data_IF_684810683597
#
_entry.id   IF_684810683597
#
_cell.length_a   1.000
_cell.length_b   1.000
_cell.length_c   1.000
_cell.angle_alpha   90.00
_cell.angle_beta   90.00
_cell.angle_gamma   90.00
#
_symmetry.space_group_name_H-M   'P 1'
#
loop_
_entity.id
_entity.type
_entity.pdbx_description
1 polymer ?
#
# COMPACT_ATOMS: atom_id res chain seq x y z
N UNK A 1 24.93 27.34 -1.42
CA UNK A 1 25.20 26.61 0.09
C UNK A 1 25.35 25.16 -0.50
N UNK A 2 26.68 24.50 0.39
CA UNK A 2 26.33 23.19 0.64
C UNK A 2 24.92 22.90 1.72
N UNK A 3 24.58 21.62 0.87
CA UNK A 3 23.01 21.13 1.87
C UNK A 3 23.87 20.73 3.39
N UNK A 4 23.05 21.89 4.17
CA UNK A 4 23.11 21.12 5.78
C UNK A 4 23.10 19.47 5.54
N UNK A 5 23.75 18.57 6.20
CA UNK A 5 23.62 17.41 6.32
C UNK A 5 21.96 17.52 7.17
N UNK A 6 20.68 16.70 6.98
CA UNK A 6 19.74 16.93 7.55
C UNK A 6 20.28 16.11 8.99
N UNK A 7 19.55 15.84 10.10
CA UNK A 7 20.15 15.50 11.33
C UNK A 7 19.76 14.14 10.69
N UNK A 8 20.86 12.83 11.14
CA UNK A 8 20.55 11.62 10.67
C UNK A 8 20.25 10.88 12.19
N UNK A 9 18.69 10.58 11.94
CA UNK A 9 18.02 9.87 13.17
C UNK A 9 18.68 8.54 13.43
N UNK A 10 19.74 7.98 14.09
CA UNK A 10 20.18 7.44 14.28
C UNK A 10 19.57 5.97 15.24
N UNK A 11 18.33 6.51 15.87
CA UNK A 11 17.88 5.81 16.56
C UNK A 11 16.13 5.74 16.88
N UNK A 12 15.47 5.65 15.46
CA UNK A 12 14.41 5.63 14.83
C UNK A 12 13.43 5.34 16.14
N UNK A 13 12.29 6.12 16.14
CA UNK A 13 11.46 5.70 17.36
C UNK A 13 10.03 5.80 16.34
N UNK A 14 9.65 4.52 15.75
CA UNK A 14 8.41 4.50 14.75
C UNK A 14 7.22 3.85 15.55
N UNK A 15 6.22 4.82 15.21
CA UNK A 15 4.91 4.01 16.30
C UNK A 15 3.69 3.76 15.28
N UNK A 16 3.50 2.54 15.24
CA UNK A 16 2.30 2.24 14.37
C UNK A 16 1.21 1.74 14.91
N UNK A 17 -0.03 2.90 14.71
CA UNK A 17 -1.07 3.05 15.00
C UNK A 17 -2.38 1.92 14.24
N UNK A 18 -2.65 0.87 14.90
CA UNK A 18 -3.51 -0.24 14.28
C UNK A 18 -2.55 -1.32 14.39
N UNK A 19 -1.82 -1.95 15.03
CA UNK A 19 -0.84 -2.84 14.84
C UNK A 19 -1.17 -4.01 15.16
N UNK A 20 -2.37 -4.04 15.14
CA UNK A 20 -3.14 -5.39 14.84
C UNK A 20 -3.44 -6.01 14.08
N UNK A 21 -3.77 -4.99 13.00
CA UNK A 21 -3.75 -5.00 11.75
C UNK A 21 -2.83 -5.73 11.10
N UNK A 22 -3.13 -7.51 10.92
CA UNK A 22 -2.35 -8.69 10.02
C UNK A 22 -1.56 -8.42 9.05
N UNK A 23 -1.89 -7.33 7.67
CA UNK A 23 -1.33 -6.87 6.77
C UNK A 23 -0.12 -6.20 7.38
N UNK A 24 0.27 -5.66 8.44
CA UNK A 24 1.18 -4.08 8.62
C UNK A 24 1.81 -4.44 9.71
N UNK A 25 0.96 -4.69 10.63
CA UNK A 25 1.73 -4.65 11.82
C UNK A 25 2.86 -5.76 12.19
N UNK A 26 2.99 -7.19 11.77
CA UNK A 26 3.71 -8.25 11.34
C UNK A 26 4.63 -7.76 10.68
N UNK A 27 4.49 -6.90 9.42
CA UNK A 27 5.79 -6.96 8.14
C UNK A 27 6.11 -5.78 9.52
N UNK A 28 6.20 -4.67 9.99
CA UNK A 28 6.61 -3.71 10.63
C UNK A 28 7.35 -4.32 11.18
N UNK A 29 6.97 -5.08 12.27
CA UNK A 29 8.34 -6.14 12.85
C UNK A 29 9.37 -6.68 12.82
N UNK A 30 9.06 -7.39 11.01
CA UNK A 30 9.87 -7.83 10.74
C UNK A 30 10.97 -6.91 10.01
N UNK A 31 10.59 -6.22 9.34
CA UNK A 31 11.66 -4.63 8.99
C UNK A 31 12.65 -4.15 9.98
N UNK A 32 11.55 -3.86 10.80
CA UNK A 32 12.43 -3.36 12.31
C UNK A 32 13.26 -3.81 13.14
N UNK A 33 13.29 -5.11 12.79
CA UNK A 33 14.18 -6.33 13.14
C UNK A 33 15.29 -6.29 12.18
N UNK A 34 14.99 -6.54 10.83
CA UNK A 34 16.04 -6.99 9.92
C UNK A 34 16.76 -5.76 9.86
N UNK A 35 16.35 -4.46 9.54
CA UNK A 35 17.08 -3.83 9.16
C UNK A 35 18.09 -3.11 10.23
N UNK A 36 19.73 -2.72 9.42
CA UNK A 36 20.60 -2.27 10.32
C UNK A 36 20.78 -0.49 11.08
N UNK A 37 19.16 0.20 9.78
CA UNK A 37 19.28 1.48 10.19
C UNK A 37 17.92 1.63 11.00
N UNK A 38 17.17 0.23 11.83
CA UNK A 38 15.67 0.51 12.81
C UNK A 38 16.39 -0.28 13.91
N UNK A 39 17.19 -1.34 13.73
CA UNK A 39 16.67 -2.07 15.14
C UNK A 39 17.70 -1.78 15.76
N UNK A 40 18.27 -0.76 16.12
CA UNK A 40 18.46 -0.11 17.31
C UNK A 40 17.85 1.16 17.87
N UNK A 41 16.53 1.35 17.13
CA UNK A 41 15.58 2.57 17.15
C UNK A 41 14.20 1.82 18.37
N UNK A 42 13.38 2.30 18.44
CA UNK A 42 11.63 1.74 18.91
C UNK A 42 10.95 1.51 17.98
N UNK A 43 10.04 0.32 18.32
CA UNK A 43 9.10 0.29 17.77
C UNK A 43 7.59 0.30 18.48
N UNK A 44 6.60 1.52 18.43
CA UNK A 44 6.36 1.16 19.12
C UNK A 44 4.58 0.55 18.75
N UNK A 45 4.10 -0.12 19.34
CA UNK A 45 2.71 -0.97 18.85
C UNK A 45 1.70 -0.19 19.63
N UNK A 46 0.46 0.33 18.45
CA UNK A 46 -0.86 0.98 19.42
C UNK A 46 -2.28 -0.10 18.43
N UNK A 47 -2.62 -0.50 19.61
CA UNK A 47 -4.07 -0.97 19.50
C UNK A 47 -4.90 -1.42 20.43
N UNK A 48 -6.51 -0.94 20.24
CA UNK A 48 -7.59 -0.32 21.26
C UNK A 48 -7.87 -2.07 21.22
N UNK A 49 -7.89 -3.00 20.92
CA UNK A 49 -7.99 -4.70 21.28
C UNK A 49 -6.97 -5.27 22.00
N UNK A 50 -7.01 -4.95 23.82
CA UNK A 50 -5.97 -5.66 24.19
C UNK A 50 -4.93 -7.10 24.18
N UNK A 51 -6.16 -7.76 23.95
CA UNK A 51 -5.26 -9.36 23.38
C UNK A 51 -4.67 -9.18 21.86
N UNK A 52 -4.76 -8.23 21.02
CA UNK A 52 -4.42 -8.43 19.79
C UNK A 52 -2.81 -6.94 19.79
N UNK A 53 -3.02 -6.41 20.75
CA UNK A 53 -2.03 -5.11 21.34
C UNK A 53 -0.96 -6.51 22.28
N UNK A 54 -1.09 -7.24 22.98
CA UNK A 54 -0.33 -8.02 23.51
C UNK A 54 0.19 -9.05 23.06
N UNK A 55 -0.67 -9.78 22.04
CA UNK A 55 0.09 -11.24 21.38
C UNK A 55 0.91 -10.42 20.38
N UNK A 56 0.84 -9.26 19.76
CA UNK A 56 1.53 -8.62 18.90
C UNK A 56 2.76 -7.74 19.44
N UNK A 57 2.48 -7.51 20.79
CA UNK A 57 4.20 -6.93 21.57
C UNK A 57 4.61 -8.22 22.20
N UNK A 58 4.16 -9.26 22.17
CA UNK A 58 4.73 -10.16 22.58
C UNK A 58 5.73 -10.76 21.57
N UNK A 59 4.94 -11.30 20.16
CA UNK A 59 5.72 -11.51 18.94
C UNK A 59 6.52 -10.43 19.01
N UNK A 60 6.83 -9.41 18.65
CA UNK A 60 8.08 -8.74 18.48
C UNK A 60 9.05 -8.20 19.40
N UNK A 61 8.67 -8.84 20.49
CA UNK A 61 9.71 -9.15 21.70
C UNK A 61 10.53 -10.50 21.44
N UNK A 62 9.88 -11.24 20.93
CA UNK A 62 10.55 -12.75 20.24
C UNK A 62 11.15 -12.55 19.51
N UNK A 63 10.52 -11.66 18.39
CA UNK A 63 11.80 -11.77 17.47
C UNK A 63 12.57 -10.99 17.16
N UNK A 64 13.14 -10.03 18.42
CA UNK A 64 13.73 -8.69 18.33
C UNK A 64 15.01 -9.79 18.89
N UNK A 65 14.36 -10.89 20.22
CA UNK A 65 15.39 -11.51 21.04
C UNK A 65 15.88 -12.92 20.47
N UNK A 66 15.14 -13.32 19.48
CA UNK A 66 15.82 -14.59 18.38
C UNK A 66 17.19 -14.16 17.48
N UNK A 67 16.89 -12.71 17.16
CA UNK A 67 18.05 -11.99 16.32
C UNK A 67 18.54 -11.21 16.84
N UNK A 68 19.06 -11.41 18.20
CA UNK A 68 19.46 -11.27 19.29
C UNK A 68 19.78 -9.24 18.55
N UNK A 69 19.13 -8.25 18.28
CA UNK A 69 18.81 -6.54 18.13
C UNK A 69 18.86 -5.96 19.32
N UNK A 70 18.92 -4.98 20.01
CA UNK A 70 18.91 -4.00 20.56
C UNK A 70 17.54 -3.19 20.14
N UNK A 71 16.78 -3.55 19.67
CA UNK A 71 15.46 -3.11 19.14
C UNK A 71 14.43 -2.72 20.43
N UNK A 72 14.43 -1.53 21.26
CA UNK A 72 13.33 -1.50 21.97
C UNK A 72 11.45 -1.53 21.26
N UNK A 73 10.87 -2.30 22.52
CA UNK A 73 9.61 -2.67 22.50
C UNK A 73 8.41 -1.89 22.92
N UNK A 74 7.89 -0.91 22.76
CA UNK A 74 6.92 -0.07 23.64
C UNK A 74 5.63 -0.40 23.05
N UNK A 75 4.25 -0.76 23.83
CA UNK A 75 3.18 -0.57 23.55
C UNK A 75 1.99 0.21 24.11
N UNK A 76 0.62 0.58 23.54
CA UNK A 76 -0.04 1.55 24.27
C UNK A 76 -1.68 1.11 23.80
N UNK A 77 -2.34 1.20 24.39
CA UNK A 77 -4.08 1.17 24.19
C UNK A 77 -4.05 2.73 23.97
N UNK A 78 -3.65 3.45 23.88
CA UNK A 78 -3.65 4.74 23.34
C UNK A 78 -2.51 4.99 22.55
N UNK A 79 -2.48 6.14 21.64
CA UNK A 79 -1.39 6.70 20.81
C UNK A 79 -0.64 7.67 21.34
N UNK A 80 -1.24 8.27 22.28
CA UNK A 80 -1.29 9.49 22.88
C UNK A 80 0.47 9.24 24.00
N UNK A 81 0.11 8.11 24.63
CA UNK A 81 1.26 7.45 25.58
C UNK A 81 2.42 7.10 24.52
N UNK A 82 2.52 7.02 23.70
CA UNK A 82 3.43 6.86 22.88
C UNK A 82 3.82 7.65 21.73
N UNK A 83 3.02 8.45 21.12
CA UNK A 83 3.96 9.62 20.31
C UNK A 83 5.12 10.48 20.70
N UNK A 84 5.40 10.61 22.02
CA UNK A 84 6.44 11.22 22.45
C UNK A 84 7.35 10.70 21.79
N UNK A 85 8.34 12.00 20.66
CA UNK A 85 9.65 11.57 20.66
C UNK A 85 9.66 10.41 19.23
N UNK A 86 8.54 10.58 19.06
CA UNK A 86 8.07 9.43 17.46
C UNK A 86 8.92 10.71 16.40
N UNK A 87 9.60 9.60 15.34
CA UNK A 87 10.38 9.91 14.58
C UNK A 87 9.00 10.16 13.32
N UNK A 88 8.47 8.77 13.30
CA UNK A 88 8.25 8.48 12.14
C UNK A 88 6.08 7.46 12.63
N UNK A 89 5.14 7.91 11.80
CA UNK A 89 4.01 7.40 13.08
C UNK A 89 3.30 6.55 11.35
N UNK A 90 2.82 5.87 11.64
CA UNK A 90 2.10 4.92 10.90
C UNK A 90 0.77 4.60 11.18
N UNK A 91 -0.44 4.83 10.12
CA UNK A 91 -1.66 5.19 10.23
C UNK A 91 -2.60 3.37 9.56
N UNK A 92 -2.59 2.67 9.96
CA UNK A 92 -2.75 1.34 9.93
C UNK A 92 -4.40 0.75 10.12
N UNK A 93 -5.03 1.58 11.09
CA UNK A 93 -6.21 0.96 11.70
C UNK A 93 -7.44 0.84 10.90
N UNK A 94 -8.16 0.51 11.04
CA UNK A 94 -9.35 -0.08 10.70
C UNK A 94 -10.52 -1.06 11.78
N UNK A 95 -11.55 -0.12 12.07
CA UNK A 95 -12.47 -0.92 13.36
C UNK A 95 -13.39 -1.81 12.62
N UNK A 96 -12.63 -2.87 12.72
CA UNK A 96 -14.29 -3.89 12.30
C UNK A 96 -14.25 -4.11 10.68
N UNK A 97 -12.99 -3.90 9.63
CA UNK A 97 -13.05 -3.67 8.70
C UNK A 97 -13.55 -4.73 7.59
N UNK A 98 -13.46 -6.20 7.81
CA UNK A 98 -14.57 -7.19 7.70
C UNK A 98 -16.16 -6.92 7.49
N UNK A 99 -16.49 -6.72 8.69
CA UNK A 99 -17.87 -6.42 8.79
C UNK A 99 -18.47 -5.07 8.27
N UNK A 100 -17.43 -4.43 8.24
CA UNK A 100 -18.42 -3.22 7.59
C UNK A 100 -17.81 -2.98 5.89
N UNK A 101 -16.74 -3.49 5.56
CA UNK A 101 -16.85 -3.67 4.34
C UNK A 101 -18.42 -4.59 3.56
N UNK A 102 -18.30 -5.78 4.06
CA UNK A 102 -19.63 -6.29 4.06
C UNK A 102 -20.39 -5.88 3.86
N UNK A 103 -20.79 -4.64 5.06
CA UNK A 103 -22.82 -4.01 4.85
C UNK A 103 -22.43 -3.17 4.03
N UNK A 104 -21.32 -2.33 3.68
CA UNK A 104 -20.65 -1.22 2.50
C UNK A 104 -21.08 -1.87 1.12
N UNK A 105 -20.44 -3.26 0.55
CA UNK A 105 -21.12 -3.75 -0.32
C UNK A 105 -22.26 -4.37 -0.92
N UNK A 106 -22.45 -4.83 0.46
CA UNK A 106 -24.46 -5.29 0.70
C UNK A 106 -25.05 -4.23 0.12
N UNK A 107 -25.05 -3.08 1.35
CA UNK A 107 -25.54 -1.53 0.77
C UNK A 107 -25.58 -1.10 -1.17
N UNK A 108 -24.43 -1.00 -1.23
CA UNK A 108 -23.87 -0.57 -3.08
C UNK A 108 -25.00 -1.08 -3.63
N UNK A 109 -24.91 -2.89 -3.55
CA UNK A 109 -25.55 -3.77 -4.40
C UNK A 109 -27.12 -3.66 -4.57
N UNK A 110 -27.76 -3.57 -3.49
CA UNK A 110 -29.29 -3.27 -3.43
C UNK A 110 -29.41 -1.62 -4.31
N UNK A 111 -28.76 -0.39 -3.81
CA UNK A 111 -28.88 0.07 -4.98
C UNK A 111 -28.39 0.37 -6.46
N UNK A 112 -27.72 -0.84 -6.67
CA UNK A 112 -27.14 -1.36 -8.02
C UNK A 112 -25.72 -1.04 -8.68
N UNK A 113 -24.93 -1.08 -7.16
CA UNK A 113 -23.74 -0.44 -7.61
C UNK A 113 -22.68 -1.67 -7.16
N UNK A 114 -22.11 -2.83 -7.47
CA UNK A 114 -21.13 -4.02 -7.39
C UNK A 114 -19.89 -3.47 -6.87
N UNK A 115 -19.56 -3.71 -6.32
CA UNK A 115 -18.21 -3.27 -5.29
C UNK A 115 -17.59 -4.52 -4.71
N UNK A 116 -16.28 -4.99 -5.56
CA UNK A 116 -15.29 -6.16 -5.03
C UNK A 116 -14.29 -5.98 -3.95
N UNK A 117 -13.89 -4.69 -3.71
CA UNK A 117 -13.23 -3.94 -2.28
C UNK A 117 -14.21 -2.95 -1.38
N UNK A 118 -14.60 -2.23 -1.99
CA UNK A 118 -16.00 -1.55 -1.21
C UNK A 118 -14.80 -0.36 -0.08
N UNK A 119 -13.79 -0.06 -0.64
CA UNK A 119 -13.05 0.34 0.51
C UNK A 119 -12.34 1.68 0.00
N UNK A 120 -12.57 1.95 -1.72
CA UNK A 120 -12.02 3.37 -1.97
C UNK A 120 -12.58 4.48 -2.61
N UNK A 121 -13.64 3.22 -3.70
CA UNK A 121 -14.65 4.63 -4.51
C UNK A 121 -16.11 4.23 -4.33
N UNK A 122 -16.50 4.54 -4.99
CA UNK A 122 -17.86 4.68 -4.54
C UNK A 122 -18.66 4.76 -3.45
N UNK A 123 -19.71 3.93 -3.48
CA UNK A 123 -20.75 4.86 -2.12
C UNK A 123 -19.87 4.04 -0.95
N UNK A 124 -19.29 2.58 -0.96
CA UNK A 124 -18.03 1.94 -0.05
C UNK A 124 -17.20 3.05 0.18
N UNK A 125 -16.40 3.14 -0.65
CA UNK A 125 -15.21 4.57 0.39
C UNK A 125 -16.02 5.25 0.54
N UNK A 126 -16.91 6.20 0.14
CA UNK A 126 -17.60 6.92 0.72
C UNK A 126 -18.12 7.22 2.46
N UNK A 127 -19.01 5.93 2.33
CA UNK A 127 -19.01 5.07 3.61
C UNK A 127 -17.85 4.67 4.66
N UNK A 128 -16.78 4.37 4.15
CA UNK A 128 -15.46 4.38 4.69
C UNK A 128 -15.04 5.45 4.90
N UNK A 129 -14.92 6.18 4.48
CA UNK A 129 -14.16 8.15 4.73
C UNK A 129 -14.87 8.66 5.65
N UNK A 130 -16.44 8.31 6.04
CA UNK A 130 -17.16 9.13 6.77
C UNK A 130 -16.52 8.42 8.06
N UNK A 131 -16.45 7.23 8.51
CA UNK A 131 -16.03 6.18 9.89
C UNK A 131 -14.46 6.83 9.78
N UNK A 132 -13.95 6.21 8.91
CA UNK A 132 -12.21 6.62 9.43
C UNK A 132 -11.71 8.27 9.81
N UNK A 133 -12.12 9.18 8.83
CA UNK A 133 -11.64 10.07 8.54
C UNK A 133 -11.50 11.11 9.91
N UNK A 134 -12.96 11.19 10.45
CA UNK A 134 -12.72 11.67 11.86
C UNK A 134 -11.67 11.57 12.64
N UNK A 135 -11.16 9.70 12.83
CA UNK A 135 -10.30 9.54 13.48
C UNK A 135 -8.70 10.09 13.74
N UNK A 136 -8.75 9.52 12.26
CA UNK A 136 -8.10 10.27 11.24
C UNK A 136 -7.34 11.70 11.50
N UNK A 137 -7.98 12.49 11.50
CA UNK A 137 -8.12 13.91 11.72
C UNK A 137 -7.13 14.34 12.98
N UNK A 138 -8.68 13.43 14.17
CA UNK A 138 -8.15 13.74 15.69
C UNK A 138 -6.59 13.00 15.88
N UNK A 139 -5.80 12.52 15.70
CA UNK A 139 -4.76 11.47 15.24
C UNK A 139 -3.57 12.40 15.00
N UNK A 140 -3.99 13.13 13.51
CA UNK A 140 -3.20 14.22 13.24
C UNK A 140 -3.28 15.35 14.09
N UNK A 141 -4.40 15.85 14.89
CA UNK A 141 -4.21 16.96 16.10
C UNK A 141 -3.28 16.87 16.83
N UNK A 142 -3.57 15.31 17.70
CA UNK A 142 -2.07 14.40 18.88
C UNK A 142 -1.14 15.06 18.32
N UNK A 143 -0.34 13.89 16.90
CA UNK A 143 0.50 14.44 16.62
C UNK A 143 0.98 16.01 16.44
N UNK A 144 0.42 16.70 15.89
CA UNK A 144 1.21 18.02 15.71
C UNK A 144 1.16 18.29 17.48
N UNK A 145 0.04 17.91 18.46
CA UNK A 145 0.80 18.70 19.58
C UNK A 145 2.38 17.71 20.39
N UNK A 146 2.05 16.10 20.32
CA UNK A 146 2.76 15.69 20.73
C UNK A 146 4.29 15.73 19.90
N UNK A 147 4.67 15.30 18.55
CA UNK A 147 5.58 14.83 17.64
C UNK A 147 5.33 15.58 16.28
N UNK A 148 5.67 17.06 16.72
CA UNK A 148 5.07 17.91 15.19
C UNK A 148 5.89 17.50 14.12
N UNK A 149 7.05 17.05 14.20
CA UNK A 149 8.80 16.96 13.55
C UNK A 149 8.25 15.22 13.11
N UNK A 150 7.68 14.61 13.85
CA UNK A 150 7.29 13.08 12.72
C UNK A 150 6.78 13.28 11.12
N UNK A 151 7.49 11.82 10.71
CA UNK A 151 6.37 12.02 9.24
C UNK A 151 5.35 11.26 9.99
N UNK A 152 4.32 11.55 9.11
CA UNK A 152 3.34 10.81 9.23
C UNK A 152 3.00 10.10 8.11
N UNK A 153 2.85 8.43 8.14
CA UNK A 153 3.07 7.76 6.90
C UNK A 153 0.72 7.17 7.19
N UNK A 154 0.52 7.72 6.38
CA UNK A 154 -1.37 7.47 5.71
C UNK A 154 -1.48 6.02 5.16
N UNK A 155 -1.42 4.65 5.85
CA UNK A 155 -1.64 3.47 5.06
C UNK A 155 -3.60 3.26 4.70
N UNK A 156 -4.60 3.69 5.31
CA UNK A 156 -5.53 3.89 5.73
C UNK A 156 -6.21 4.73 4.91
N UNK A 157 -7.63 3.05 4.23
CA UNK A 157 -8.42 3.96 2.72
C UNK A 157 -9.64 4.24 2.89
N UNK A 158 -9.95 5.43 2.28
CA UNK A 158 -9.23 5.96 1.18
C UNK A 158 -8.36 6.54 1.05
N UNK A 159 -7.22 5.86 0.18
CA UNK A 159 -5.63 6.83 0.58
C UNK A 159 -5.85 8.41 0.33
N UNK A 160 -6.51 8.53 -0.84
CA UNK A 160 -6.34 9.38 -1.89
C UNK A 160 -7.42 10.67 -1.09
N UNK A 161 -8.63 10.31 -0.71
CA UNK A 161 -9.25 11.07 0.05
C UNK A 161 -8.63 11.12 1.61
N UNK A 162 -8.02 10.66 2.45
CA UNK A 162 -7.53 10.61 3.82
C UNK A 162 -6.14 11.69 3.77
N UNK A 163 -5.02 11.22 2.52
CA UNK A 163 -4.42 12.34 2.22
C UNK A 163 -4.51 13.60 1.71
N UNK A 164 -5.52 14.04 0.87
CA UNK A 164 -6.07 15.36 0.85
C UNK A 164 -6.61 16.15 1.80
N UNK A 165 -7.65 14.83 2.98
CA UNK A 165 -7.75 15.70 3.87
C UNK A 165 -7.31 16.47 5.08
N UNK A 166 -5.50 15.14 4.97
CA UNK A 166 -4.74 15.55 5.88
C UNK A 166 -3.94 16.72 5.54
N UNK A 167 -3.71 16.51 4.22
CA UNK A 167 -3.20 17.76 3.88
C UNK A 167 -3.61 19.43 3.97
N UNK A 168 -5.11 19.20 3.89
CA UNK A 168 -5.78 20.62 4.43
C UNK A 168 -6.21 21.22 5.43
N UNK A 169 -6.40 19.64 6.65
CA UNK A 169 -6.55 19.98 7.81
C UNK A 169 -4.89 20.29 8.67
N UNK A 170 -3.52 19.58 8.34
CA UNK A 170 -2.51 19.17 9.23
C UNK A 170 -2.06 19.52 7.93
N UNK A 171 -1.96 20.97 7.37
CA UNK A 171 -0.94 21.34 6.41
C UNK A 171 0.47 21.83 6.84
N UNK A 172 0.72 21.93 8.13
CA UNK A 172 2.06 21.73 9.09
C UNK A 172 2.51 20.41 9.30
N UNK A 173 2.00 19.60 9.11
CA UNK A 173 2.14 17.58 9.05
C UNK A 173 3.06 17.74 7.98
N UNK A 174 4.89 16.84 8.11
CA UNK A 174 5.33 16.09 6.95
C UNK A 174 4.29 14.56 7.03
N UNK A 175 3.76 14.71 5.88
CA UNK A 175 2.67 13.90 5.66
C UNK A 175 2.67 13.34 4.03
N UNK A 176 2.44 12.49 3.72
CA UNK A 176 2.10 11.20 2.49
C UNK A 176 1.51 10.09 3.36
N UNK A 177 0.74 9.33 1.88
CA UNK A 177 -0.26 8.24 1.68
C UNK A 177 0.61 7.10 0.93
N UNK A 178 0.39 5.84 1.53
CA UNK A 178 0.63 4.87 0.80
C UNK A 178 -0.16 3.70 0.26
N UNK A 179 0.04 2.65 -0.57
CA UNK A 179 -0.70 1.48 -0.75
C UNK A 179 0.49 0.51 -1.42
N UNK A 180 -0.07 -0.90 -0.97
CA UNK A 180 1.15 -1.81 -1.39
C UNK A 180 1.15 -2.07 -2.82
N UNK A 181 -0.10 -1.48 -3.70
CA UNK A 181 -0.13 -2.41 -5.33
C UNK A 181 1.19 -2.15 -5.40
N UNK A 182 1.99 -0.98 -5.43
CA UNK A 182 2.93 -0.56 -6.30
C UNK A 182 4.93 -0.64 -5.38
N UNK A 183 4.58 -1.48 -4.68
CA UNK A 183 5.81 -1.68 -3.76
C UNK A 183 7.04 -2.32 -4.77
N UNK A 184 8.20 -1.21 -4.59
CA UNK A 184 9.29 -1.19 -5.22
C UNK A 184 9.98 -2.35 -4.26
N UNK A 185 11.15 -3.30 -5.04
CA UNK A 185 11.44 -3.58 -6.52
C UNK A 185 10.09 -4.48 -6.99
N UNK A 186 9.12 -4.99 -6.19
CA UNK A 186 8.82 -6.27 -6.53
C UNK A 186 7.40 -5.94 -7.50
N UNK A 187 7.00 -4.72 -8.09
CA UNK A 187 6.32 -4.41 -8.91
C UNK A 187 7.28 -4.48 -10.34
N UNK A 188 7.90 -3.45 -10.48
CA UNK A 188 9.25 -3.54 -11.64
C UNK A 188 9.59 -4.56 -12.07
N UNK A 189 10.17 -5.57 -10.72
CA UNK A 189 10.25 -6.83 -11.52
C UNK A 189 8.95 -8.00 -11.78
N UNK A 190 7.87 -7.79 -11.58
CA UNK A 190 7.10 -8.04 -11.93
C UNK A 190 6.61 -8.14 -13.30
N UNK A 191 6.55 -6.78 -13.79
CA UNK A 191 6.32 -5.78 -15.09
C UNK A 191 7.63 -6.68 -16.01
N UNK A 192 8.72 -6.25 -15.52
CA UNK A 192 9.79 -6.73 -16.38
C UNK A 192 9.63 -8.53 -16.76
N UNK A 193 9.26 -9.15 -16.13
CA UNK A 193 9.03 -10.66 -16.53
C UNK A 193 7.59 -10.33 -17.16
N UNK A 194 6.49 -10.00 -17.06
CA UNK A 194 5.61 -9.95 -17.72
C UNK A 194 5.84 -9.37 -19.47
N UNK A 195 7.02 -8.53 -19.56
CA UNK A 195 7.42 -7.65 -20.38
C UNK A 195 8.67 -8.52 -21.47
N UNK A 196 8.75 -9.62 -20.69
CA UNK A 196 10.23 -10.74 -21.37
C UNK A 196 11.49 -10.02 -21.01
N UNK A 197 11.44 -9.30 -20.46
CA UNK A 197 13.12 -8.62 -19.64
C UNK A 197 13.73 -9.69 -19.28
N UNK A 198 13.39 -10.53 -18.33
CA UNK A 198 13.60 -11.62 -17.69
C UNK A 198 12.87 -13.14 -17.47
N UNK A 199 13.28 -14.10 -17.32
CA UNK A 199 12.84 -15.25 -17.39
C UNK A 199 12.40 -15.94 -16.31
N UNK A 200 13.14 -15.62 -15.01
CA UNK A 200 12.86 -15.76 -13.78
C UNK A 200 12.62 -14.38 -12.81
N UNK A 201 11.73 -14.31 -12.17
CA UNK A 201 11.97 -12.86 -10.84
C UNK A 201 13.23 -12.63 -10.37
N UNK A 202 13.96 -13.90 -10.47
CA UNK A 202 15.60 -13.67 -9.72
C UNK A 202 16.08 -12.95 -10.71
N UNK A 203 16.54 -13.19 -11.90
CA UNK A 203 17.22 -12.45 -12.77
C UNK A 203 17.33 -11.13 -12.63
N UNK A 204 16.59 -10.59 -11.94
CA UNK A 204 16.18 -8.82 -11.98
C UNK A 204 17.44 -8.40 -10.84
N UNK A 205 18.17 -7.29 -12.05
CA UNK A 205 19.50 -6.72 -11.50
C UNK A 205 19.32 -5.39 -11.62
N UNK A 206 20.58 -4.32 -10.54
CA UNK A 206 20.28 -3.14 -10.50
C UNK A 206 20.55 -2.34 -12.05
N UNK A 207 21.53 -3.54 -13.02
CA UNK A 207 21.19 -2.88 -14.32
C UNK A 207 20.44 -2.76 -15.03
N UNK A 208 19.59 -3.85 -14.92
CA UNK A 208 17.39 -4.37 -16.08
C UNK A 208 16.90 -2.96 -15.19
N UNK A 209 16.90 -2.87 -13.30
CA UNK A 209 16.37 -1.87 -12.93
C UNK A 209 16.72 -0.37 -13.70
N UNK A 210 17.95 0.07 -13.64
CA UNK A 210 18.33 1.36 -14.37
C UNK A 210 17.82 1.41 -15.82
N UNK A 211 17.85 0.15 -16.58
CA UNK A 211 17.68 0.04 -18.08
C UNK A 211 16.21 0.31 -18.54
N UNK A 212 15.21 -0.32 -17.57
CA UNK A 212 13.59 -0.30 -17.65
C UNK A 212 12.91 0.89 -17.47
N UNK A 213 12.59 1.56 -17.84
CA UNK A 213 11.93 3.08 -17.91
C UNK A 213 10.33 2.40 -17.76
N UNK A 214 9.91 2.59 -16.70
CA UNK A 214 8.46 1.88 -16.23
C UNK A 214 8.02 3.21 -15.64
N UNK A 215 7.11 4.14 -16.34
CA UNK A 215 6.16 5.32 -15.67
C UNK A 215 4.78 4.56 -15.36
N UNK A 216 4.14 4.76 -14.22
CA UNK A 216 3.15 4.18 -13.67
C UNK A 216 2.68 5.68 -12.74
N UNK A 217 1.32 6.22 -13.50
CA UNK A 217 0.64 7.60 -12.56
C UNK A 217 -0.54 7.20 -12.79
N UNK A 218 -1.52 7.91 -11.98
CA UNK A 218 -2.96 7.94 -11.36
C UNK A 218 -3.15 8.22 -9.96
N UNK A 219 -4.21 8.17 -9.60
CA UNK A 219 -4.86 7.72 -7.80
C UNK A 219 -4.95 6.87 -7.57
N UNK A 220 -4.43 6.78 -6.32
CA UNK A 220 -4.61 5.47 -5.78
C UNK A 220 -5.97 4.24 -6.00
N UNK A 221 -4.90 3.08 -6.66
CA UNK A 221 -5.83 2.20 -6.93
C UNK A 221 -6.44 2.59 -8.88
N UNK A 222 -6.43 3.33 -9.02
CA UNK A 222 -6.79 4.20 -10.42
C UNK A 222 -5.40 4.63 -11.17
N UNK A 223 -4.40 3.60 -10.99
CA UNK A 223 -3.06 3.66 -11.58
C UNK A 223 -2.69 3.07 -12.80
N UNK A 224 -1.93 3.80 -13.70
CA UNK A 224 -1.81 3.21 -15.20
C UNK A 224 -0.14 3.48 -15.47
N UNK A 225 -0.22 2.10 -16.05
CA UNK A 225 1.08 2.31 -16.92
C UNK A 225 1.33 3.15 -18.20
N UNK A 226 1.86 4.34 -18.08
CA UNK A 226 1.95 5.23 -18.81
C UNK A 226 3.11 5.35 -20.13
N UNK A 227 4.28 4.51 -19.16
CA UNK A 227 5.33 4.50 -20.15
C UNK A 227 5.74 2.45 -19.60
N UNK A 228 6.39 1.99 -20.36
CA UNK A 228 7.62 0.62 -20.17
C UNK A 228 8.04 0.73 -21.56
N UNK A 229 9.84 0.95 -20.99
CA UNK A 229 10.66 0.89 -22.39
C UNK A 229 12.04 0.54 -21.68
N UNK A 230 12.27 -0.35 -22.54
CA UNK A 230 13.39 -0.98 -22.13
C UNK A 230 14.57 -1.10 -23.74
N UNK A 231 15.99 -0.68 -23.60
CA UNK A 231 16.81 -0.82 -24.72
C UNK A 231 15.99 -0.12 -26.07
N UNK A 232 15.47 1.08 -26.07
CA UNK A 232 14.52 2.04 -26.30
C UNK A 232 13.52 1.49 -27.36
N UNK A 233 13.18 0.29 -26.93
CA UNK A 233 11.76 -0.84 -27.59
C UNK A 233 10.55 -0.57 -26.37
N UNK A 234 9.15 -0.27 -27.15
CA UNK A 234 8.05 0.20 -26.19
C UNK A 234 7.32 -1.57 -25.74
N UNK A 235 7.27 -1.69 -24.41
CA UNK A 235 7.11 -3.10 -24.17
C UNK A 235 5.57 -3.14 -23.41
N UNK A 236 4.60 -2.01 -23.75
CA UNK A 236 3.41 -2.12 -23.57
C UNK A 236 2.58 -2.93 -24.03
N UNK A 237 2.77 -3.01 -25.37
CA UNK A 237 2.58 -4.64 -26.36
C UNK A 237 2.17 -5.48 -25.42
N UNK A 238 3.76 -6.21 -25.25
CA UNK A 238 4.07 -7.52 -24.77
C UNK A 238 3.73 -7.76 -23.49
N UNK A 239 3.41 -7.15 -22.84
CA UNK A 239 2.65 -7.01 -20.99
C UNK A 239 1.38 -6.82 -21.51
N UNK A 240 0.90 -6.46 -22.40
CA UNK A 240 -0.70 -6.19 -23.07
C UNK A 240 -0.88 -8.12 -23.34
N UNK A 241 0.23 -8.53 -24.30
CA UNK A 241 0.02 -9.82 -24.54
C UNK A 241 0.02 -11.01 -23.54
N UNK A 242 0.93 -11.13 -22.53
CA UNK A 242 1.17 -11.80 -21.64
C UNK A 242 -0.02 -11.81 -20.86
N UNK A 243 -1.03 -10.85 -20.07
CA UNK A 243 -2.16 -10.80 -19.84
C UNK A 243 -3.03 -11.20 -20.70
N UNK A 244 -2.94 -11.14 -22.12
CA UNK A 244 -3.90 -12.01 -22.86
C UNK A 244 -3.93 -13.45 -22.76
N UNK A 245 -2.60 -14.15 -23.20
CA UNK A 245 -2.42 -15.24 -22.78
C UNK A 245 -2.64 -15.47 -21.23
N UNK A 246 -2.49 -15.16 -20.05
CA UNK A 246 -2.75 -15.45 -18.62
C UNK A 246 -4.29 -15.73 -18.63
N UNK A 247 -4.93 -14.30 -19.08
CA UNK A 247 -6.63 -14.65 -18.95
C UNK A 247 -6.92 -15.75 -19.64
N UNK A 248 -6.42 -16.48 -20.57
CA UNK A 248 -7.15 -17.79 -21.07
C UNK A 248 -6.95 -19.06 -20.61
N UNK A 249 -5.64 -18.76 -19.39
CA UNK A 249 -5.46 -19.97 -18.76
C UNK A 249 -6.78 -19.85 -18.02
N UNK A 250 -7.36 -19.11 -17.13
CA UNK A 250 -8.48 -19.54 -16.54
C UNK A 250 -8.16 -19.30 -14.96
N UNK A 251 -6.52 -19.37 -14.56
CA UNK A 251 -5.61 -19.42 -13.06
C UNK A 251 -5.95 -18.10 -13.05
N UNK A 252 -6.44 -18.76 -11.90
CA UNK A 252 -6.41 -17.50 -10.62
C UNK A 252 -5.34 -17.36 -9.86
N UNK A 253 -4.28 -18.58 -10.07
CA UNK A 253 -3.43 -18.58 -8.48
C UNK A 253 -3.91 -18.76 -7.15
N UNK A 254 -5.19 -19.53 -7.73
CA UNK A 254 -6.05 -19.87 -6.49
C UNK A 254 -6.67 -18.93 -5.47
N UNK A 255 -6.40 -18.09 -6.25
CA UNK A 255 -7.52 -16.81 -5.43
C UNK A 255 -8.62 -16.70 -5.85
N UNK A 256 -9.79 -16.93 -5.97
CA UNK A 256 -11.43 -17.04 -6.03
C UNK A 256 -11.81 -15.76 -5.75
N UNK A 257 -11.69 -15.13 -4.66
CA UNK A 257 -12.01 -13.71 -4.13
C UNK A 257 -12.34 -13.01 -5.00
N UNK A 258 -13.29 -11.87 -4.78
CA UNK A 258 -13.92 -10.90 -5.84
C UNK A 258 -12.75 -9.85 -6.63
N UNK A 259 -11.91 -9.67 -5.61
CA UNK A 259 -10.82 -8.50 -6.11
C UNK A 259 -9.92 -9.36 -6.95
N UNK A 260 -9.75 -10.71 -6.52
CA UNK A 260 -8.79 -11.69 -7.65
C UNK A 260 -9.29 -12.10 -8.84
N UNK A 261 -10.46 -12.20 -8.69
CA UNK A 261 -10.97 -12.75 -10.27
C UNK A 261 -10.94 -11.97 -11.58
N UNK A 262 -10.19 -12.16 -12.52
CA UNK A 262 -10.62 -11.65 -14.13
C UNK A 262 -9.85 -10.49 -14.24
N UNK A 263 -8.63 -10.77 -13.77
CA UNK A 263 -7.74 -9.08 -13.62
C UNK A 263 -7.52 -8.95 -14.30
N UNK A 264 -6.55 -10.54 -15.28
CA UNK A 264 -5.93 -10.51 -16.49
C UNK A 264 -6.75 -9.91 -17.49
N UNK A 265 -7.87 -10.61 -17.74
CA UNK A 265 -9.09 -10.36 -18.84
C UNK A 265 -9.22 -8.87 -18.88
N UNK A 266 -9.39 -8.28 -17.57
CA UNK A 266 -10.00 -7.11 -17.42
C UNK A 266 -8.74 -5.82 -18.13
N UNK A 267 -7.75 -6.27 -17.50
CA UNK A 267 -6.69 -5.51 -17.58
C UNK A 267 -6.16 -5.53 -19.28
N UNK A 268 -6.70 -6.61 -19.95
CA UNK A 268 -6.46 -6.90 -21.26
C UNK A 268 -7.46 -6.13 -22.27
N UNK A 269 -8.46 -5.78 -21.55
CA UNK A 269 -9.89 -5.28 -22.38
C UNK A 269 -10.04 -3.79 -22.09
N UNK A 270 -9.21 -3.27 -20.57
CA UNK A 270 -8.85 -1.94 -19.90
C UNK A 270 -7.62 -1.28 -21.37
N UNK A 271 -6.50 -2.03 -21.67
CA UNK A 271 -5.56 -1.91 -22.56
C UNK A 271 -6.38 -1.45 -23.53
N UNK A 272 -7.48 -2.62 -24.74
CA UNK A 272 -7.74 -2.38 -25.76
C UNK A 272 -8.70 -0.73 -25.89
N UNK A 273 -9.34 -0.52 -24.82
CA UNK A 273 -9.67 0.42 -25.12
C UNK A 273 -9.07 1.72 -24.79
N UNK A 274 -8.20 1.73 -23.54
CA UNK A 274 -7.74 2.77 -23.42
C UNK A 274 -5.79 3.06 -24.00
N UNK A 275 -5.34 1.94 -24.43
CA UNK A 275 -4.04 1.42 -25.02
C UNK A 275 -2.86 1.72 -23.92
N UNK A 276 -3.14 1.72 -22.55
CA UNK A 276 -2.54 1.69 -21.08
C UNK A 276 -2.64 0.57 -20.50
N UNK A 277 -1.94 -0.09 -19.68
CA UNK A 277 -1.82 -1.14 -18.86
C UNK A 277 -2.09 -0.62 -17.38
N UNK A 278 -3.67 -0.52 -16.94
CA UNK A 278 -3.83 -0.57 -15.54
C UNK A 278 -2.67 -1.34 -14.56
N UNK A 279 -2.30 -0.92 -13.56
CA UNK A 279 -1.53 -1.69 -12.43
C UNK A 279 -2.10 -2.16 -11.12
N UNK A 280 -3.43 -1.70 -10.76
CA UNK A 280 -4.35 -2.28 -9.80
C UNK A 280 -5.70 -2.56 -9.70
N UNK A 281 -5.90 -3.40 -11.15
CA UNK A 281 -7.01 -3.94 -11.33
C UNK A 281 -8.12 -4.46 -10.33
N UNK A 282 -7.78 -5.09 -9.62
CA UNK A 282 -8.32 -5.62 -8.16
C UNK A 282 -9.44 -4.39 -8.11
N UNK A 283 -8.89 -3.13 -8.08
CA UNK A 283 -9.49 -2.15 -7.04
C UNK A 283 -10.27 -1.45 -8.89
N UNK A 284 -9.21 -1.43 -9.58
CA UNK A 284 -9.14 -0.38 -10.97
C UNK A 284 -10.75 -0.42 -11.71
N UNK A 285 -11.20 -1.60 -11.34
CA UNK A 285 -12.77 -2.44 -12.21
C UNK A 285 -13.75 -1.95 -11.10
N UNK A 286 -13.56 -1.10 -9.84
CA UNK A 286 -14.61 -0.19 -9.38
C UNK A 286 -14.87 1.13 -9.69
N UNK A 287 -14.25 1.17 -10.67
CA UNK A 287 -13.69 3.27 -10.92
C UNK A 287 -14.77 3.00 -12.48
N UNK A 288 -15.02 1.99 -12.82
CA UNK A 288 -15.31 2.05 -14.44
C UNK A 288 -17.21 1.10 -14.15
N UNK A 289 -17.80 1.70 -15.43
CA UNK A 289 -19.21 1.24 -15.48
C UNK A 289 -19.16 0.05 -15.86
N UNK A 290 -18.31 -0.59 -16.68
CA UNK A 290 -17.95 -1.71 -17.37
C UNK A 290 -18.79 -3.12 -16.89
N UNK A 291 -18.52 -3.56 -15.71
CA UNK A 291 -18.69 -4.85 -14.99
C UNK A 291 -19.90 -4.56 -13.33
N UNK A 292 -20.38 -3.76 -13.78
CA UNK A 292 -21.64 -3.14 -12.69
C UNK A 292 -23.27 -4.08 -13.03
N UNK A 293 -23.00 -4.86 -14.23
CA UNK A 293 -24.39 -5.66 -14.39
C UNK A 293 -25.38 -5.20 -15.13
N UNK A 294 -25.04 -3.82 -15.25
CA UNK A 294 -26.13 -3.07 -16.22
C UNK A 294 -26.80 -3.52 -17.74
N UNK A 295 -26.18 -4.63 -18.13
CA UNK A 295 -26.55 -5.14 -19.41
C UNK A 295 -25.92 -4.45 -20.67
N UNK A 296 -25.09 -3.43 -19.97
CA UNK A 296 -24.71 -2.00 -21.18
C UNK A 296 -23.66 -2.54 -22.37
N UNK A 297 -23.46 -3.96 -22.32
CA UNK A 297 -22.10 -4.89 -23.00
C UNK A 297 -22.76 -6.33 -22.48
N UNK A 298 -22.57 -6.67 -24.00
CA UNK A 298 -22.18 -8.11 -24.23
C UNK A 298 -21.02 -8.64 -23.85
N UNK A 299 -20.56 -8.73 -23.13
CA UNK A 299 -19.04 -8.88 -22.07
C UNK A 299 -19.12 -10.01 -21.53
N UNK A 300 -17.81 -11.10 -22.50
CA UNK A 300 -17.54 -12.18 -21.31
C UNK A 300 -17.23 -12.69 -20.15
N UNK A 301 -17.23 -11.37 -19.62
CA UNK A 301 -16.75 -11.01 -18.19
C UNK A 301 -17.94 -10.67 -17.40
N UNK A 302 -17.97 -11.34 -16.52
CA UNK A 302 -19.77 -11.46 -15.82
C UNK A 302 -19.50 -10.31 -15.03
N UNK A 303 -20.70 -10.01 -14.44
CA UNK A 303 -20.56 -8.59 -13.26
C UNK A 303 -19.78 -8.90 -11.98
N UNK A 304 -19.26 -7.85 -11.55
CA UNK A 304 -18.47 -8.05 -10.20
C UNK A 304 -19.31 -8.66 -9.17
N UNK A 305 -18.13 -9.51 -8.86
CA UNK A 305 -18.49 -10.12 -7.91
C UNK A 305 -18.38 -9.02 -6.60
N UNK A 306 -19.08 -9.46 -5.36
CA UNK A 306 -19.29 -8.47 -4.38
C UNK A 306 -17.97 -8.80 -3.29
N UNK A 307 -17.88 -8.26 -2.52
CA UNK A 307 -16.88 -8.56 -1.20
C UNK A 307 -17.49 -10.13 -0.45
N UNK A 308 -16.91 -10.92 -0.06
CA UNK A 308 -16.52 -12.71 0.85
C UNK A 308 -16.32 -12.32 2.07
N UNK A 309 -17.50 -11.59 2.78
CA UNK A 309 -17.49 -11.39 3.87
C UNK A 309 -16.87 -12.91 4.84
N UNK A 310 -17.25 -13.60 4.97
CA UNK A 310 -17.34 -15.11 5.64
C UNK A 310 -15.63 -15.27 5.30
N UNK A 311 -15.37 -15.73 3.55
CA UNK A 311 -13.99 -16.09 3.79
C UNK A 311 -12.98 -15.20 3.98
N UNK A 312 -12.91 -13.77 4.36
CA UNK A 312 -12.37 -12.88 4.65
C UNK A 312 -12.61 -13.11 6.48
N UNK A 313 -13.03 -13.37 7.07
CA UNK A 313 -13.07 -13.62 8.44
C UNK A 313 -12.35 -14.88 8.73
N UNK A 314 -11.84 -16.10 7.62
CA UNK A 314 -11.40 -17.13 7.91
C UNK A 314 -10.45 -17.36 7.62
N UNK A 315 -9.98 -15.67 6.37
CA UNK A 315 -8.19 -16.01 6.17
C UNK A 315 -7.87 -14.81 7.00
N UNK A 316 -8.21 -13.60 7.72
CA UNK A 316 -7.93 -13.08 9.02
C UNK A 316 -7.78 -14.13 10.25
N UNK A 317 -8.80 -14.93 10.50
CA UNK A 317 -8.59 -16.04 11.55
C UNK A 317 -7.17 -17.03 11.48
N UNK A 318 -7.20 -17.09 10.09
CA UNK A 318 -5.72 -18.04 9.89
C UNK A 318 -4.62 -17.42 10.29
N UNK A 319 -4.43 -15.56 9.79
CA UNK A 319 -3.36 -15.04 10.20
C UNK A 319 -3.37 -14.70 11.61
N UNK A 320 -4.36 -14.64 12.18
CA UNK A 320 -4.19 -14.53 14.13
C UNK A 320 -3.18 -15.99 14.32
N UNK A 321 -4.11 -17.08 13.75
CA UNK A 321 -3.73 -18.21 14.47
C UNK A 321 -2.52 -18.55 13.94
N UNK A 322 -1.79 -17.83 12.69
CA UNK A 322 -0.32 -17.80 12.82
C UNK A 322 0.89 -17.21 13.69
N UNK A 323 0.13 -16.17 14.19
CA UNK A 323 0.92 -15.14 15.38
C UNK A 323 0.82 -15.89 16.68
N UNK A 324 -0.58 -16.71 17.26
CA UNK A 324 -0.81 -17.64 18.00
C UNK A 324 0.51 -18.98 18.22
N UNK A 325 0.62 -19.04 16.81
CA UNK A 325 1.72 -20.69 16.86
C UNK A 325 2.76 -19.94 17.05
N UNK A 326 3.43 -18.59 15.97
CA UNK A 326 4.61 -18.32 17.06
C UNK A 326 5.12 -17.86 18.44
N UNK A 327 3.76 -17.26 19.10
CA UNK A 327 3.98 -16.49 20.51
C UNK A 327 4.02 -17.75 21.12
N UNK A 328 2.88 -18.96 21.35
CA UNK A 328 2.95 -20.25 21.65
C UNK A 328 4.23 -21.38 21.65
N UNK A 329 5.54 -21.19 20.90
CA UNK A 329 6.05 -21.67 19.97
C UNK A 329 5.50 -22.88 19.12
N UNK A 330 4.44 -23.07 18.81
CA UNK A 330 4.19 -24.17 17.75
C UNK A 330 5.14 -24.28 16.81
N UNK A 331 5.06 -22.68 16.07
CA UNK A 331 6.08 -22.69 14.96
C UNK A 331 7.04 -21.68 15.52
N UNK A 332 8.48 -22.42 15.60
CA UNK A 332 9.58 -21.83 15.67
C UNK A 332 9.68 -20.41 15.35
N UNK A 333 9.93 -19.66 16.88
CA UNK A 333 10.03 -18.03 16.38
C UNK A 333 11.14 -18.07 15.34
N UNK A 334 12.55 -18.36 15.32
CA UNK A 334 13.22 -18.26 14.17
C UNK A 334 12.87 -18.31 12.74
N UNK A 335 11.67 -19.33 12.43
CA UNK A 335 10.96 -19.45 11.29
C UNK A 335 10.32 -17.87 10.69
N UNK A 336 10.38 -17.11 11.90
CA UNK A 336 9.45 -15.86 11.46
C UNK A 336 10.21 -15.08 10.68
N UNK A 337 11.68 -15.14 10.72
CA UNK A 337 12.19 -14.40 9.21
C UNK A 337 11.99 -15.06 8.13
N UNK A 338 12.13 -15.91 8.03
CA UNK A 338 11.84 -16.48 6.78
C UNK A 338 10.39 -16.93 5.99
N UNK A 339 9.36 -16.56 6.54
CA UNK A 339 7.65 -16.54 6.48
C UNK A 339 7.31 -14.81 6.19
N UNK A 340 8.10 -14.35 6.58
CA UNK A 340 7.35 -12.55 6.90
C UNK A 340 8.59 -12.24 6.23
N UNK A 341 8.14 -10.67 5.51
CA UNK A 341 9.21 -9.75 4.68
C UNK A 341 8.66 -8.43 5.03
N UNK A 342 9.15 -7.11 4.57
CA UNK A 342 9.07 -6.25 4.73
C UNK A 342 7.83 -5.58 3.88
N UNK A 343 7.01 -4.48 4.60
CA UNK A 343 5.71 -3.63 3.94
C UNK A 343 6.27 -2.58 3.42
N UNK A 344 5.54 -1.86 2.64
CA UNK A 344 6.03 -0.76 2.19
C UNK A 344 6.58 1.13 3.08
N UNK A 345 5.58 0.71 4.02
CA UNK A 345 6.30 1.99 5.00
C UNK A 345 7.33 1.82 5.26
N UNK A 346 7.21 0.71 6.11
CA UNK A 346 8.63 0.35 6.95
C UNK A 346 10.40 0.42 5.89
N UNK A 347 10.14 0.06 4.53
CA UNK A 347 11.03 -0.13 3.58
C UNK A 347 11.30 1.52 3.60
N UNK A 348 10.13 2.48 3.07
CA UNK A 348 10.26 3.93 3.32
C UNK A 348 10.93 4.38 3.89
N UNK A 349 10.85 4.05 5.37
CA UNK A 349 11.19 4.83 6.74
C UNK A 349 12.90 4.24 6.64
N UNK A 350 13.16 3.01 6.16
CA UNK A 350 14.80 2.27 5.99
C UNK A 350 15.31 3.39 5.25
N UNK A 351 14.43 3.34 3.90
CA UNK A 351 15.31 4.22 2.92
C UNK A 351 15.59 5.92 3.22
N UNK A 352 14.69 6.36 4.04
CA UNK A 352 14.67 7.63 5.20
C UNK A 352 15.70 8.27 5.79
N UNK A 353 15.73 7.11 6.67
CA UNK A 353 16.65 6.89 7.58
C UNK A 353 17.86 6.47 7.13
N UNK A 354 18.44 5.58 6.47
CA UNK A 354 19.83 5.04 6.09
C UNK A 354 20.38 5.79 4.59
N UNK A 355 18.98 6.97 3.98
CA UNK A 355 19.66 7.56 3.09
C UNK A 355 20.24 6.78 1.73
N UNK A 356 19.16 5.84 1.66
CA UNK A 356 19.62 5.04 0.73
C UNK A 356 19.00 5.23 -0.88
N UNK A 357 18.70 6.49 -1.08
CA UNK A 357 18.35 7.25 -2.21
C UNK A 357 17.52 5.81 -3.58
N UNK A 358 16.76 4.68 -2.52
CA UNK A 358 15.71 3.82 -3.62
C UNK A 358 14.12 4.57 -3.86
N UNK A 359 13.83 4.64 -4.99
CA UNK A 359 12.35 5.47 -5.05
C UNK A 359 11.30 4.62 -5.09
N UNK A 360 9.93 4.83 -4.16
CA UNK A 360 8.81 4.30 -4.24
C UNK A 360 7.99 5.29 -4.73
N UNK A 361 6.95 4.41 -5.28
CA UNK A 361 5.49 4.76 -5.45
C UNK A 361 4.44 5.75 -4.16
N UNK A 362 4.66 6.59 -4.33
CA UNK A 362 3.96 7.45 -3.07
C UNK A 362 2.68 8.39 -2.85
N UNK A 363 1.66 8.01 -2.75
CA UNK A 363 0.34 9.01 -2.64
C UNK A 363 0.84 10.63 -2.38
N UNK A 364 1.03 11.56 -3.14
CA UNK A 364 1.30 13.00 -2.38
C UNK A 364 1.30 13.68 -3.54
N UNK A 365 1.13 15.16 -3.64
CA UNK A 365 0.77 16.00 -4.47
C UNK A 365 1.46 16.00 -5.65
N UNK A 366 1.06 15.68 -6.97
CA UNK A 366 1.44 16.03 -8.20
C UNK A 366 2.49 17.06 -8.42
N UNK A 367 2.94 18.36 -7.94
CA UNK A 367 3.57 18.95 -8.37
C UNK A 367 4.52 19.19 -9.93
N UNK A 368 4.12 19.14 -10.63
CA UNK A 368 3.92 19.51 -12.12
C UNK A 368 4.39 17.91 -12.59
N UNK A 369 4.97 17.01 -12.00
CA UNK A 369 5.34 15.64 -13.02
C UNK A 369 4.40 14.94 -13.13
N UNK A 370 3.08 15.07 -13.14
CA UNK A 370 2.30 15.08 -14.52
C UNK A 370 1.62 16.28 -15.14
N UNK A 371 2.27 16.76 -15.99
CA UNK A 371 2.28 18.32 -16.89
C UNK A 371 1.06 18.95 -16.75
N UNK A 372 -0.45 17.71 -17.25
CA UNK A 372 -1.58 18.23 -17.80
C UNK A 372 -2.52 17.92 -16.64
N UNK A 373 -2.00 17.96 -15.06
CA UNK A 373 -3.26 17.82 -14.00
C UNK A 373 -2.53 19.13 -12.87
N UNK A 374 -3.10 19.18 -11.99
CA UNK A 374 -2.74 20.42 -11.02
C UNK A 374 -1.76 19.86 -10.09
N UNK A 375 -1.19 21.42 -9.74
CA UNK A 375 0.01 20.34 -8.83
C UNK A 375 -0.39 19.94 -7.44
N UNK A 376 -1.31 20.98 -6.71
CA UNK A 376 -2.24 19.89 -5.66
C UNK A 376 -2.71 18.62 -5.97
N UNK A 377 -2.97 18.32 -7.19
CA UNK A 377 -3.19 16.53 -7.14
C UNK A 377 -3.03 15.86 -6.48
N UNK A 378 -3.37 14.91 -5.72
CA UNK A 378 -3.13 13.88 -4.90
C UNK A 378 -2.93 12.59 -5.77
N UNK A 379 -1.78 11.91 -6.29
CA UNK A 379 -1.69 11.13 -7.14
C UNK A 379 -0.35 10.01 -6.17
N UNK A 380 -0.43 8.75 -6.86
CA UNK A 380 0.29 7.27 -6.89
C UNK A 380 0.93 7.73 -7.49
N UNK A 381 2.71 8.30 -7.64
CA UNK A 381 3.84 8.55 -8.38
C UNK A 381 4.85 7.90 -8.15
N UNK A 382 6.15 7.91 -8.80
CA UNK A 382 7.26 7.18 -8.15
C UNK A 382 8.33 8.74 -8.12
N UNK A 383 8.64 8.01 -6.73
CA UNK A 383 9.37 9.78 -6.08
C UNK A 383 10.64 9.27 -5.36
N UNK A 384 11.27 10.12 -5.52
CA UNK A 384 12.89 10.14 -4.89
C UNK A 384 12.22 10.36 -3.49
N UNK A 385 12.60 9.72 -2.63
CA UNK A 385 12.39 10.17 -0.90
C UNK A 385 13.50 10.04 -0.32
N UNK A 386 13.50 10.87 0.70
CA UNK A 386 14.67 11.20 2.03
C UNK A 386 14.23 11.85 2.97
N UNK A 387 14.48 12.40 4.13
CA UNK A 387 14.18 13.11 4.88
C UNK A 387 13.60 14.15 4.74
N UNK A 388 13.65 15.27 3.65
CA UNK A 388 13.17 16.30 3.20
C UNK A 388 11.39 16.84 2.29
N UNK A 389 11.12 14.98 2.44
CA UNK A 389 9.97 14.19 1.96
C UNK A 389 9.81 13.89 0.04
N UNK A 390 8.88 13.22 -0.23
CA UNK A 390 8.73 12.53 -1.50
C UNK A 390 8.85 13.85 -2.71
N UNK A 391 9.50 13.55 -3.37
CA UNK A 391 9.66 14.49 -4.69
C UNK A 391 8.85 13.89 -6.01
N UNK A 392 8.33 13.80 -6.23
CA UNK A 392 7.58 12.89 -7.72
C UNK A 392 8.45 13.07 -8.77
N UNK A 393 9.29 12.27 -9.52
CA UNK A 393 9.36 12.12 -11.06
C UNK A 393 8.84 12.47 -12.08
N UNK A 394 9.41 13.46 -13.05
CA UNK A 394 8.28 13.57 -14.37
C UNK A 394 7.89 12.23 -14.74
N UNK A 395 6.87 12.30 -15.18
CA UNK A 395 5.65 11.01 -15.76
C UNK A 395 5.31 11.95 -17.47
N UNK A 396 5.27 12.82 -17.57
CA UNK A 396 4.87 13.51 -18.88
C UNK A 396 3.62 13.93 -18.57
N UNK A 397 2.16 13.70 -19.67
CA UNK A 397 0.79 14.10 -19.48
C UNK A 397 -0.24 12.90 -18.94
N UNK A 398 -1.36 13.04 -18.67
CA UNK A 398 -2.08 11.82 -18.39
C UNK A 398 -2.81 11.70 -19.68
N UNK A 399 -2.59 10.46 -20.56
CA UNK A 399 -4.06 10.93 -21.96
C UNK A 399 -5.36 10.91 -21.36
N UNK A 400 -5.73 11.35 -22.34
CA UNK A 400 -7.15 12.32 -22.18
C UNK A 400 -8.65 11.33 -21.93
N UNK A 401 -8.20 9.63 -22.43
CA UNK A 401 -8.99 8.66 -21.94
C UNK A 401 -9.02 8.48 -20.67
N UNK A 402 -8.02 8.88 -19.46
CA UNK A 402 -8.05 8.40 -18.33
C UNK A 402 -7.66 9.29 -17.47
N UNK A 403 -7.80 10.55 -18.02
CA UNK A 403 -7.42 11.93 -17.32
C UNK A 403 -9.11 12.61 -17.09
N UNK A 404 -10.06 12.22 -18.41
CA UNK A 404 -11.00 12.67 -17.98
C UNK A 404 -12.02 11.91 -17.22
#
# INVERSE_FOLDING_TARGET
>A
MAPHPSPTVQHPKVVVIGAGSLFFGRQAVWQMVHSPHLNTGTLALVDTNPERLDAMTQLAEMVAADNNVPLAIESAADWRDVLPGADFVVLSFARDTVKYRGIDCQISEKYGVRMCSGDTIGPGGIFRAMRELPLILQCADDIRQLCPDAWVINYINPSTVNGIAMMRHAADLKSFALCDSLHMPHVKRRYAYRAGIIENPYDYTDEIDRAFDMRIAGVNHFTWMLKAEYEGQNLLPKIAEWLREDAAKEDTGGDTGAKAIYNSAISYQLYEIFGYVPVCVAHTKEYLPYWQGHGTRKDTIPPLSIWETEARYDRHEAMWQQVDDFVSGRTPIGDYMNVMGPDHATDIIENMVGNLGQPFYINSTNRGAVTNMADDAFLELLCDIDMDGPRPRPVGEMPRGLRG
#
